data_IF_414146650998
#
_entry.id   IF_414146650998
#
_cell.length_a   1.000
_cell.length_b   1.000
_cell.length_c   1.000
_cell.angle_alpha   90.00
_cell.angle_beta   90.00
_cell.angle_gamma   90.00
#
_symmetry.space_group_name_H-M   'P 1'
#
loop_
_entity.id
_entity.type
_entity.pdbx_description
1 polymer ?
#
# COMPACT_ATOMS: atom_id res chain seq x y z
N UNK A 1 -7.37 -18.70 -8.12
CA UNK A 1 -7.46 -16.94 -7.19
C UNK A 1 -5.99 -17.09 -5.80
N UNK A 2 -5.09 -16.71 -6.15
CA UNK A 2 -3.86 -16.31 -5.50
C UNK A 2 -4.12 -15.73 -3.97
N UNK A 3 -5.34 -15.25 -3.58
CA UNK A 3 -6.06 -14.64 -2.11
C UNK A 3 -5.61 -15.40 -1.25
N UNK A 4 -4.76 -15.71 -0.18
CA UNK A 4 -5.20 -16.55 1.05
C UNK A 4 -6.26 -15.99 2.07
N UNK A 5 -7.44 -17.05 2.04
CA UNK A 5 -8.27 -16.38 3.25
C UNK A 5 -8.84 -17.46 4.22
N UNK A 6 -8.56 -16.97 5.26
CA UNK A 6 -9.09 -17.88 6.32
C UNK A 6 -10.45 -17.62 6.93
N UNK A 7 -11.16 -18.84 7.64
CA UNK A 7 -12.46 -18.41 8.43
C UNK A 7 -12.10 -17.30 9.18
N UNK A 8 -11.18 -16.56 9.68
CA UNK A 8 -11.30 -15.53 11.09
C UNK A 8 -10.83 -14.24 10.07
N UNK A 9 -10.94 -14.09 8.98
CA UNK A 9 -10.94 -12.82 7.86
C UNK A 9 -12.48 -12.69 7.42
N UNK A 10 -13.51 -13.09 7.95
CA UNK A 10 -14.60 -13.56 7.57
C UNK A 10 -15.62 -12.92 8.78
N UNK A 11 -16.21 -11.87 8.96
CA UNK A 11 -17.08 -11.61 10.11
C UNK A 11 -18.34 -12.27 9.98
N UNK A 12 -19.04 -12.33 8.51
CA UNK A 12 -20.23 -12.51 8.49
C UNK A 12 -20.66 -12.85 6.82
N UNK A 13 -21.08 -13.74 6.46
CA UNK A 13 -21.60 -14.26 4.95
C UNK A 13 -23.33 -14.87 5.15
N UNK A 14 -24.00 -14.26 4.34
CA UNK A 14 -25.52 -14.41 3.70
C UNK A 14 -25.81 -14.86 2.21
N UNK A 15 -26.61 -15.48 2.08
CA UNK A 15 -27.54 -15.83 0.63
C UNK A 15 -28.45 -14.54 0.42
N UNK A 16 -28.45 -13.59 -0.43
CA UNK A 16 -30.06 -12.84 -0.35
C UNK A 16 -30.43 -13.90 -1.27
N UNK A 17 -32.04 -13.07 -1.05
CA UNK A 17 -33.08 -13.52 -2.38
C UNK A 17 -33.80 -14.64 -1.93
N UNK A 18 -34.74 -15.13 -2.27
CA UNK A 18 -35.63 -16.27 -2.41
C UNK A 18 -35.02 -17.43 -3.02
N UNK A 19 -35.37 -18.33 -2.63
CA UNK A 19 -34.80 -20.15 -3.33
C UNK A 19 -35.65 -20.26 -4.64
N UNK A 20 -34.62 -20.47 -5.61
CA UNK A 20 -35.40 -20.67 -7.15
C UNK A 20 -34.34 -21.61 -7.87
N UNK A 21 -34.43 -21.62 -8.86
CA UNK A 21 -33.38 -22.51 -9.77
C UNK A 21 -32.41 -21.52 -10.26
N UNK A 22 -32.02 -20.41 -10.41
CA UNK A 22 -30.83 -19.74 -10.03
C UNK A 22 -29.85 -19.42 -8.97
N UNK A 23 -28.64 -19.89 -8.90
CA UNK A 23 -28.08 -19.70 -7.61
C UNK A 23 -28.08 -18.16 -7.16
N UNK A 24 -28.66 -18.35 -5.75
CA UNK A 24 -28.66 -16.79 -4.79
C UNK A 24 -27.10 -16.42 -4.92
N UNK A 25 -26.92 -14.87 -5.11
CA UNK A 25 -25.95 -14.16 -4.98
C UNK A 25 -25.30 -14.45 -3.55
N UNK A 26 -23.85 -14.38 -3.07
CA UNK A 26 -23.87 -14.58 -1.38
C UNK A 26 -22.84 -12.97 -1.29
N UNK A 27 -23.51 -12.29 0.04
CA UNK A 27 -23.06 -11.27 0.64
C UNK A 27 -21.57 -11.53 1.54
N UNK A 28 -21.02 -10.85 1.70
CA UNK A 28 -19.88 -11.31 2.57
C UNK A 28 -19.25 -10.41 2.86
N UNK A 29 -18.68 -10.41 4.15
CA UNK A 29 -18.49 -8.76 5.32
C UNK A 29 -17.29 -9.53 5.67
N UNK A 30 -16.26 -8.70 4.83
CA UNK A 30 -15.03 -8.66 5.54
C UNK A 30 -14.54 -8.42 7.03
N UNK A 31 -13.92 -9.07 8.26
CA UNK A 31 -12.90 -8.56 8.98
C UNK A 31 -12.64 -7.29 8.88
N UNK A 32 -11.65 -7.46 7.55
CA UNK A 32 -10.67 -6.47 7.27
C UNK A 32 -10.80 -5.40 5.97
N UNK A 33 -10.58 -4.02 5.93
CA UNK A 33 -11.00 -3.83 4.42
C UNK A 33 -10.07 -4.21 3.47
N UNK A 34 -8.77 -4.25 3.67
CA UNK A 34 -7.21 -4.78 3.21
C UNK A 34 -7.54 -5.78 2.72
N UNK A 35 -8.25 -6.92 2.93
CA UNK A 35 -8.41 -8.07 2.71
C UNK A 35 -9.80 -7.97 0.87
N UNK A 36 -10.47 -7.02 1.60
CA UNK A 36 -11.74 -6.57 0.62
C UNK A 36 -11.07 -6.25 -0.28
N UNK A 37 -10.26 -5.18 -0.38
CA UNK A 37 -9.12 -4.64 -1.23
C UNK A 37 -8.47 -5.63 -2.43
N UNK A 38 -7.34 -6.07 -1.52
CA UNK A 38 -6.51 -7.83 -2.27
C UNK A 38 -7.44 -8.64 -3.02
N UNK A 39 -8.93 -8.79 -2.75
CA UNK A 39 -9.49 -9.71 -3.06
C UNK A 39 -10.35 -8.93 -4.35
N UNK A 40 -10.25 -7.99 -4.49
CA UNK A 40 -11.35 -7.02 -5.56
C UNK A 40 -9.79 -6.54 -6.85
N UNK A 41 -8.55 -6.46 -5.90
CA UNK A 41 -7.40 -6.54 -6.93
C UNK A 41 -6.99 -7.77 -7.98
N UNK A 42 -7.29 -8.82 -7.36
CA UNK A 42 -7.19 -10.01 -8.10
C UNK A 42 -8.69 -10.86 -8.57
N UNK A 43 -9.25 -10.26 -8.58
CA UNK A 43 -10.76 -10.69 -9.17
C UNK A 43 -10.79 -11.06 -10.86
N UNK A 44 -9.99 -10.40 -11.55
CA UNK A 44 -9.41 -10.56 -12.79
C UNK A 44 -9.28 -12.02 -13.08
N UNK A 45 -8.66 -12.56 -12.07
CA UNK A 45 -8.60 -14.52 -12.43
C UNK A 45 -9.81 -15.13 -12.07
N UNK A 46 -10.93 -14.94 -11.92
CA UNK A 46 -11.73 -15.47 -12.10
C UNK A 46 -12.67 -15.02 -13.50
N UNK A 47 -12.44 -14.28 -14.01
CA UNK A 47 -13.12 -14.34 -15.51
C UNK A 47 -12.99 -15.69 -16.62
N UNK A 48 -11.82 -16.30 -16.31
CA UNK A 48 -12.24 -18.21 -16.85
C UNK A 48 -13.08 -18.50 -16.22
N UNK A 49 -13.78 -18.40 -14.44
CA UNK A 49 -14.89 -19.38 -14.25
C UNK A 49 -15.95 -18.78 -14.33
N UNK A 50 -16.78 -19.78 -13.57
CA UNK A 50 -18.86 -19.47 -13.76
C UNK A 50 -19.05 -18.36 -12.63
N UNK A 51 -17.75 -17.94 -11.90
CA UNK A 51 -18.09 -17.14 -10.90
C UNK A 51 -17.40 -15.27 -10.94
N UNK A 52 -18.30 -14.57 -10.30
CA UNK A 52 -17.89 -12.88 -10.62
C UNK A 52 -18.18 -11.94 -9.20
N UNK A 53 -17.07 -11.08 -9.19
CA UNK A 53 -17.49 -10.85 -7.49
C UNK A 53 -17.77 -9.24 -8.22
N UNK A 54 -18.86 -8.69 -7.09
CA UNK A 54 -18.76 -7.39 -7.22
C UNK A 54 -18.58 -6.68 -5.89
N UNK A 55 -18.83 -5.49 -5.94
CA UNK A 55 -19.02 -4.50 -4.51
C UNK A 55 -20.72 -4.31 -4.76
N UNK A 56 -20.81 -4.37 -3.21
CA UNK A 56 -22.31 -4.29 -2.84
C UNK A 56 -22.31 -2.60 -2.51
N UNK A 57 -23.35 -2.08 -3.52
CA UNK A 57 -23.41 -0.87 -3.22
C UNK A 57 -24.96 -0.55 -3.20
N UNK A 58 -25.11 0.52 -2.56
CA UNK A 58 -26.66 1.27 -2.64
C UNK A 58 -27.42 1.37 -3.71
N UNK A 59 -28.68 1.76 -3.80
CA UNK A 59 -29.97 1.59 -5.02
C UNK A 59 -29.21 3.20 -5.74
N UNK A 60 -29.29 4.11 -4.57
CA UNK A 60 -28.77 5.44 -5.42
C UNK A 60 -27.67 5.42 -5.99
N UNK A 61 -26.68 4.75 -5.20
CA UNK A 61 -25.52 4.71 -6.60
C UNK A 61 -25.97 3.61 -7.36
N UNK A 62 -26.37 2.87 -7.53
CA UNK A 62 -26.66 1.90 -8.48
C UNK A 62 -27.16 2.88 -9.95
N UNK A 63 -28.39 3.38 -9.25
CA UNK A 63 -28.85 4.57 -10.30
C UNK A 63 -27.55 5.75 -10.80
N UNK A 64 -26.72 6.42 -10.09
CA UNK A 64 -26.22 7.29 -10.66
C UNK A 64 -25.02 6.48 -11.63
N UNK A 65 -24.67 5.05 -11.64
CA UNK A 65 -23.78 4.38 -12.21
C UNK A 65 -24.38 3.95 -13.48
N UNK A 66 -25.80 3.85 -13.90
CA UNK A 66 -26.39 3.58 -14.95
C UNK A 66 -26.18 5.06 -15.48
N UNK A 67 -26.33 5.72 -15.34
CA UNK A 67 -26.25 7.27 -16.12
C UNK A 67 -24.88 7.46 -16.22
N UNK A 68 -23.91 7.53 -15.68
CA UNK A 68 -22.27 6.88 -16.34
C UNK A 68 -21.91 6.19 -17.60
N UNK A 69 -22.41 4.84 -17.56
CA UNK A 69 -22.16 4.07 -18.21
C UNK A 69 -21.57 4.81 -19.90
N UNK A 70 -22.89 5.25 -20.27
CA UNK A 70 -22.80 5.63 -21.97
C UNK A 70 -21.44 6.48 -21.94
N UNK A 71 -21.32 7.53 -20.97
CA UNK A 71 -20.23 8.49 -20.73
C UNK A 71 -18.83 7.97 -20.29
N UNK A 72 -18.75 6.61 -19.75
CA UNK A 72 -17.72 5.74 -19.60
C UNK A 72 -17.08 5.25 -20.97
N UNK A 73 -18.36 4.78 -21.87
CA UNK A 73 -17.83 3.96 -23.18
C UNK A 73 -17.29 5.07 -23.94
N UNK A 74 -17.77 6.05 -23.89
CA UNK A 74 -17.53 7.19 -24.95
C UNK A 74 -15.49 7.35 -24.79
N UNK A 75 -15.71 7.87 -23.23
CA UNK A 75 -14.39 7.67 -22.99
C UNK A 75 -12.97 6.59 -23.18
N UNK A 76 -13.68 5.31 -23.58
CA UNK A 76 -12.81 4.07 -23.62
C UNK A 76 -12.41 4.70 -25.11
N UNK A 77 -13.84 4.96 -25.92
CA UNK A 77 -13.53 4.89 -27.46
C UNK A 77 -12.82 5.85 -27.96
N UNK A 78 -13.06 6.56 -26.91
CA UNK A 78 -12.06 7.79 -27.78
C UNK A 78 -10.36 7.61 -27.19
N UNK A 79 -9.92 6.25 -26.85
CA UNK A 79 -8.36 5.65 -26.13
C UNK A 79 -8.38 6.22 -24.91
N UNK A 80 -9.02 6.19 -23.83
CA UNK A 80 -8.89 6.90 -22.90
C UNK A 80 -8.89 5.76 -21.71
N UNK A 81 -8.35 5.11 -21.18
CA UNK A 81 -8.40 4.43 -19.68
C UNK A 81 -8.77 4.91 -19.05
N UNK A 82 -10.15 4.77 -18.57
CA UNK A 82 -11.54 4.89 -18.09
C UNK A 82 -11.84 3.90 -17.06
N UNK A 83 -12.40 3.80 -15.94
CA UNK A 83 -12.94 2.60 -14.88
C UNK A 83 -13.83 3.65 -14.24
N UNK A 84 -15.10 2.51 -13.67
CA UNK A 84 -15.93 3.33 -13.29
C UNK A 84 -15.90 2.78 -11.46
N UNK A 85 -15.59 3.75 -10.46
CA UNK A 85 -15.28 3.32 -9.26
C UNK A 85 -16.32 4.30 -8.41
N UNK A 86 -16.69 3.35 -7.53
CA UNK A 86 -18.03 3.53 -6.85
C UNK A 86 -19.13 4.30 -7.52
N UNK A 87 -19.27 6.00 -7.26
CA UNK A 87 -20.03 6.52 -8.10
C UNK A 87 -19.42 7.45 -9.22
N UNK A 88 -18.09 7.38 -9.91
CA UNK A 88 -17.26 8.32 -10.39
C UNK A 88 -16.70 7.50 -11.51
N UNK A 89 -16.47 8.04 -12.83
CA UNK A 89 -15.67 7.76 -13.70
C UNK A 89 -14.23 8.11 -13.45
N UNK A 90 -13.22 7.23 -12.66
CA UNK A 90 -11.58 7.58 -12.88
C UNK A 90 -10.79 7.25 -14.12
N UNK A 91 -10.28 8.01 -14.99
CA UNK A 91 -9.15 8.01 -15.76
C UNK A 91 -7.83 7.26 -15.09
N UNK A 92 -7.11 6.41 -15.70
CA UNK A 92 -5.94 5.68 -15.08
C UNK A 92 -4.91 6.19 -16.29
N UNK A 93 -3.82 6.80 -15.67
CA UNK A 93 -2.48 7.47 -16.22
C UNK A 93 -1.76 6.66 -16.65
N UNK A 94 -1.10 6.26 -17.76
CA UNK A 94 -0.50 5.14 -18.03
C UNK A 94 0.52 5.24 -16.83
N UNK A 95 1.21 4.62 -16.49
CA UNK A 95 2.26 4.26 -16.11
C UNK A 95 3.46 4.63 -16.58
N UNK A 96 3.97 6.17 -16.52
CA UNK A 96 4.84 6.79 -17.49
C UNK A 96 5.72 4.90 -17.53
N UNK A 97 6.20 4.87 -18.66
CA UNK A 97 7.95 3.72 -18.29
C UNK A 97 8.57 4.90 -17.70
N UNK A 98 9.04 3.92 -16.75
CA UNK A 98 10.27 4.89 -16.39
C UNK A 98 11.67 5.62 -16.99
N UNK A 99 11.36 5.80 -18.22
CA UNK A 99 12.59 6.72 -19.10
C UNK A 99 12.95 7.69 -18.48
N UNK A 100 13.76 7.79 -17.54
CA UNK A 100 14.45 8.75 -16.59
C UNK A 100 13.53 8.94 -15.61
N UNK A 101 13.99 8.64 -14.69
CA UNK A 101 13.37 9.14 -13.30
C UNK A 101 14.68 10.56 -13.19
N UNK A 102 14.02 12.04 -13.81
CA UNK A 102 14.54 12.86 -13.11
C UNK A 102 13.75 12.74 -11.98
N UNK A 103 14.74 12.62 -10.69
CA UNK A 103 14.19 12.55 -9.26
C UNK A 103 13.61 14.00 -8.85
N UNK A 104 11.94 13.88 -8.57
CA UNK A 104 11.66 14.98 -7.95
C UNK A 104 11.75 14.92 -6.70
N UNK A 105 12.47 15.84 -6.34
CA UNK A 105 12.87 15.73 -4.73
C UNK A 105 11.44 15.75 -3.79
N UNK A 106 11.58 14.39 -3.11
CA UNK A 106 10.55 14.64 -2.22
C UNK A 106 10.11 15.75 -1.69
N UNK A 107 9.24 16.18 -1.25
CA UNK A 107 8.49 17.61 -0.32
C UNK A 107 9.22 17.76 0.85
N UNK A 108 10.35 17.37 1.18
CA UNK A 108 11.13 18.14 2.96
C UNK A 108 10.41 19.36 2.58
N UNK A 109 10.48 19.67 3.82
CA UNK A 109 10.10 20.59 3.97
C UNK A 109 11.58 21.78 4.37
N UNK A 110 12.13 22.26 3.34
CA UNK A 110 13.15 23.68 3.32
C UNK A 110 13.43 23.61 4.89
N UNK A 111 14.76 23.54 5.71
CA UNK A 111 14.82 24.54 6.97
C UNK A 111 14.97 25.86 6.79
N UNK A 112 14.16 26.38 7.29
CA UNK A 112 14.32 27.99 7.75
C UNK A 112 15.59 28.40 7.80
N UNK A 113 15.89 28.91 7.48
CA UNK A 113 17.41 29.87 7.71
C UNK A 113 16.82 31.24 8.48
N UNK A 114 16.93 30.64 10.16
CA UNK A 114 16.72 32.31 10.91
C UNK A 114 17.81 33.20 10.59
N UNK A 115 17.24 34.35 10.34
CA UNK A 115 18.52 35.37 10.00
C UNK A 115 19.29 35.16 10.74
N UNK A 116 20.41 35.45 10.44
CA UNK A 116 21.82 36.16 10.94
C UNK A 116 21.81 37.17 11.55
N UNK A 117 21.80 37.25 13.34
CA UNK A 117 21.88 38.75 13.66
C UNK A 117 23.30 39.31 13.41
N UNK A 118 23.78 40.13 12.08
CA UNK A 118 24.86 41.12 12.40
C UNK A 118 25.19 41.45 13.48
N UNK A 119 25.51 41.17 14.28
CA UNK A 119 26.63 41.89 15.47
C UNK A 119 27.76 42.34 15.16
N UNK A 120 27.83 43.58 15.30
CA UNK A 120 29.45 44.51 15.02
C UNK A 120 30.51 43.60 15.62
N UNK A 121 31.21 43.58 14.52
CA UNK A 121 32.77 43.50 14.38
C UNK A 121 33.52 44.12 15.27
N UNK A 122 33.76 43.61 16.86
CA UNK A 122 34.44 44.37 17.69
C UNK A 122 35.44 43.11 18.22
N UNK A 123 37.00 43.50 18.18
CA UNK A 123 38.18 42.80 19.11
C UNK A 123 38.18 41.19 18.86
N UNK A 124 39.08 40.91 18.11
CA UNK A 124 40.10 39.58 18.62
C UNK A 124 40.61 40.00 19.75
N UNK A 125 40.80 39.10 20.48
CA UNK A 125 41.05 38.02 21.70
C UNK A 125 40.82 37.65 22.45
N UNK A 126 40.30 36.38 22.29
CA UNK A 126 40.16 35.52 24.18
C UNK A 126 39.77 34.08 23.78
N UNK A 127 40.69 33.19 23.59
CA UNK A 127 40.85 32.15 23.60
C UNK A 127 39.10 31.50 25.11
N UNK A 128 38.23 31.38 24.40
CA UNK A 128 37.62 30.30 25.56
C UNK A 128 36.88 29.35 24.55
N UNK A 129 37.51 28.62 25.60
CA UNK A 129 37.44 26.58 24.98
C UNK A 129 36.19 26.39 25.35
N UNK A 130 34.78 26.75 24.74
CA UNK A 130 33.49 25.76 24.42
C UNK A 130 33.52 24.67 25.40
N UNK A 131 33.58 24.21 26.29
CA UNK A 131 33.41 22.57 26.45
C UNK A 131 32.34 22.04 26.18
N UNK A 132 32.22 21.15 25.20
CA UNK A 132 31.11 20.06 24.40
C UNK A 132 31.13 19.71 25.19
N UNK A 133 30.19 19.02 25.90
CA UNK A 133 29.44 17.92 26.96
C UNK A 133 29.98 16.60 25.81
N UNK A 134 30.72 15.70 25.94
CA UNK A 134 30.33 14.23 25.10
C UNK A 134 28.74 14.10 25.11
N UNK A 135 27.92 13.73 24.35
CA UNK A 135 27.03 12.66 24.38
C UNK A 135 27.31 11.43 24.60
N UNK A 136 26.87 10.53 25.70
CA UNK A 136 27.34 9.61 26.22
C UNK A 136 27.03 8.32 24.73
N UNK A 137 26.03 8.33 24.60
CA UNK A 137 25.42 7.81 23.60
C UNK A 137 25.09 7.84 22.17
N UNK A 138 26.94 7.75 21.41
CA UNK A 138 26.49 7.30 19.91
C UNK A 138 26.18 5.57 19.75
N UNK A 139 25.73 4.87 19.83
CA UNK A 139 25.34 3.87 19.83
C UNK A 139 25.69 3.56 17.96
N UNK A 140 26.30 2.86 17.30
CA UNK A 140 26.62 2.69 15.85
C UNK A 140 25.76 1.21 15.68
N UNK A 141 24.68 1.86 14.94
CA UNK A 141 23.31 1.03 14.35
C UNK A 141 24.09 -0.20 13.74
N UNK A 142 24.83 -0.27 13.31
CA UNK A 142 25.69 -0.76 12.30
C UNK A 142 25.96 -2.39 12.63
N UNK A 143 26.10 -2.58 14.43
CA UNK A 143 26.47 -3.59 15.49
C UNK A 143 24.86 -4.62 15.31
N UNK A 144 23.98 -3.94 15.08
CA UNK A 144 22.23 -4.67 14.86
C UNK A 144 22.02 -5.08 13.75
N UNK A 145 22.46 -4.15 13.20
CA UNK A 145 22.43 -4.77 11.41
C UNK A 145 22.20 -6.81 10.67
N UNK A 146 23.35 -6.74 11.17
CA UNK A 146 24.08 -8.33 10.57
C UNK A 146 23.80 -9.60 11.43
N UNK A 147 22.87 -9.72 12.25
CA UNK A 147 23.27 -10.78 13.30
C UNK A 147 22.39 -12.38 12.44
N UNK A 148 21.48 -12.27 11.73
CA UNK A 148 20.54 -13.05 11.43
C UNK A 148 20.95 -14.26 10.32
N UNK A 149 22.56 -14.48 9.93
CA UNK A 149 23.14 -15.18 8.98
C UNK A 149 24.03 -15.75 9.18
N UNK A 150 24.33 -16.06 10.60
CA UNK A 150 25.84 -17.02 10.87
C UNK A 150 25.47 -17.89 11.90
N UNK A 151 23.88 -18.01 12.29
CA UNK A 151 23.96 -19.00 13.18
C UNK A 151 22.98 -20.19 12.33
N UNK A 152 22.97 -20.22 11.08
CA UNK A 152 22.31 -21.34 10.64
C UNK A 152 23.33 -22.55 9.63
N UNK A 153 24.77 -22.26 10.05
CA UNK A 153 25.83 -22.88 9.61
C UNK A 153 26.31 -23.96 10.53
N UNK A 154 26.27 -23.68 11.99
CA UNK A 154 26.53 -24.52 12.78
C UNK A 154 25.96 -26.10 13.26
N UNK A 155 24.22 -26.14 12.45
CA UNK A 155 23.95 -27.38 13.10
C UNK A 155 23.73 -28.44 11.80
N UNK A 156 24.94 -29.18 11.09
CA UNK A 156 24.49 -29.60 10.19
C UNK A 156 25.90 -30.79 9.68
N UNK A 157 26.75 -30.93 11.16
CA UNK A 157 27.37 -31.69 11.54
C UNK A 157 27.73 -32.49 12.78
N UNK A 158 26.69 -33.35 13.23
CA UNK A 158 26.80 -34.50 14.23
C UNK A 158 25.90 -35.63 14.07
N UNK A 159 25.54 -36.55 13.63
CA UNK A 159 25.61 -37.49 13.84
C UNK A 159 25.78 -38.94 12.94
N UNK A 160 26.83 -39.40 14.13
CA UNK A 160 27.46 -40.54 14.02
C UNK A 160 27.90 -41.35 15.11
N UNK A 161 27.37 -42.55 15.68
CA UNK A 161 28.20 -43.06 17.12
C UNK A 161 27.41 -42.89 18.14
N UNK A 162 26.52 -43.87 18.70
CA UNK A 162 27.23 -44.59 20.00
C UNK A 162 25.60 -45.84 19.88
N UNK A 163 26.29 -47.17 20.11
CA UNK A 163 25.83 -48.17 20.55
C UNK A 163 24.03 -48.62 20.07
#
# INVERSE_FOLDING_TARGET
>A
MQVSCEKSDLEYFRRIGKKGEKSRPIVITFTTMSKKIELFKNRRNLEKSLYYIKEDLTPKILKTRKLLIPELKQKIEQGERAILKYDKIVILKKKREQTNITYQPNNKRNLSTSPEEQTPLEDRNKLTKQIRVPKRNKVNMNQYINKSSRDNAAMSHNKNNCE
#
